data_IF_050870432370
#
_entry.id   IF_050870432370
#
_cell.length_a   1.000
_cell.length_b   1.000
_cell.length_c   1.000
_cell.angle_alpha   90.00
_cell.angle_beta   90.00
_cell.angle_gamma   90.00
#
_symmetry.space_group_name_H-M   'P 1'
#
loop_
_entity.id
_entity.type
_entity.pdbx_description
1 polymer ?
#
# COMPACT_ATOMS: atom_id res chain seq x y z
N UNK A 1 9.34 0.23 2.49
CA UNK A 1 9.84 2.12 2.37
C UNK A 1 11.05 2.46 3.19
N UNK A 2 11.72 3.92 3.65
CA UNK A 2 12.91 4.19 4.36
C UNK A 2 11.68 4.66 5.90
N UNK A 3 12.79 5.21 7.02
CA UNK A 3 12.11 5.81 8.04
C UNK A 3 10.77 4.78 8.51
N UNK A 4 10.90 3.82 8.89
CA UNK A 4 9.32 3.51 9.35
C UNK A 4 7.92 3.86 8.21
N UNK A 5 8.28 4.26 6.94
CA UNK A 5 7.35 4.04 6.54
C UNK A 5 7.35 2.99 5.22
N UNK A 6 5.91 2.80 5.40
CA UNK A 6 5.46 1.55 4.26
C UNK A 6 4.47 2.00 3.28
N UNK A 7 5.07 1.03 2.09
CA UNK A 7 3.72 0.70 1.26
C UNK A 7 2.75 0.01 1.22
N UNK A 8 1.60 0.29 1.67
CA UNK A 8 0.80 -0.45 2.41
C UNK A 8 -0.54 -0.45 2.17
N UNK A 9 -1.69 -1.25 1.65
CA UNK A 9 -3.13 -1.21 1.56
C UNK A 9 -4.18 -1.86 2.68
N UNK A 10 -5.04 -2.51 2.59
CA UNK A 10 -6.04 -3.42 3.50
C UNK A 10 -6.86 -3.70 2.49
N UNK A 11 -7.39 -5.34 2.32
CA UNK A 11 -7.75 -5.88 1.20
C UNK A 11 -8.86 -6.11 2.14
N UNK A 12 -10.10 -6.86 1.73
CA UNK A 12 -11.44 -7.63 2.29
C UNK A 12 -11.68 -8.57 1.33
N UNK A 13 -11.60 -10.20 1.33
CA UNK A 13 -12.49 -11.20 0.35
C UNK A 13 -13.74 -11.25 0.79
N UNK A 14 -14.32 -10.57 -0.35
CA UNK A 14 -15.80 -10.66 -0.06
C UNK A 14 -16.60 -11.15 -1.69
N UNK A 15 -17.37 -12.04 -1.63
CA UNK A 15 -18.07 -12.96 -2.54
C UNK A 15 -17.21 -13.21 -3.93
N UNK A 16 -16.13 -13.75 -3.57
CA UNK A 16 -15.17 -14.41 -4.42
C UNK A 16 -14.24 -13.42 -5.32
N UNK A 17 -14.07 -12.25 -4.76
CA UNK A 17 -13.61 -11.04 -4.98
C UNK A 17 -12.84 -10.31 -4.01
N UNK A 18 -11.24 -9.85 -4.63
CA UNK A 18 -10.56 -8.92 -3.57
C UNK A 18 -11.17 -7.51 -3.81
N UNK A 19 -11.68 -7.11 -2.27
CA UNK A 19 -11.94 -5.35 -2.44
C UNK A 19 -10.98 -4.29 -1.49
N UNK A 20 -10.86 -3.60 -2.43
CA UNK A 20 -9.79 -2.52 -1.68
C UNK A 20 -10.77 -1.63 -0.29
N UNK A 21 -10.23 -2.23 0.74
CA UNK A 21 -10.64 -1.36 1.83
C UNK A 21 -9.71 0.09 2.26
N UNK A 22 -8.88 -0.12 2.49
CA UNK A 22 -7.65 0.76 2.47
C UNK A 22 -6.78 1.15 1.34
N UNK A 23 -6.81 2.51 0.48
CA UNK A 23 -6.31 2.76 -0.71
C UNK A 23 -4.61 2.18 -0.33
N UNK A 24 -4.19 1.69 -1.55
CA UNK A 24 -2.32 1.70 -1.62
C UNK A 24 -2.09 3.18 -1.38
N UNK A 25 -1.13 3.09 0.08
CA UNK A 25 -1.03 4.59 0.03
C UNK A 25 1.17 4.26 0.54
N UNK A 26 1.78 5.09 0.51
CA UNK A 26 3.13 5.68 1.39
C UNK A 26 2.60 6.13 2.62
N UNK A 27 2.94 5.82 3.54
CA UNK A 27 2.28 6.32 5.32
C UNK A 27 3.21 5.78 6.50
N UNK A 28 3.24 6.29 7.34
CA UNK A 28 4.07 5.40 9.13
C UNK A 28 3.29 3.77 9.19
N UNK A 29 3.88 3.48 9.47
CA UNK A 29 3.62 1.99 9.98
C UNK A 29 2.52 2.00 11.31
N UNK A 30 2.99 3.00 11.93
CA UNK A 30 2.26 3.48 13.03
C UNK A 30 0.95 3.90 12.40
N UNK A 31 0.93 5.08 12.48
CA UNK A 31 -0.44 5.50 11.28
C UNK A 31 -1.08 4.61 10.55
N UNK A 32 -0.42 3.55 10.43
CA UNK A 32 -1.48 2.36 9.28
C UNK A 32 -1.98 1.47 10.37
N UNK A 33 -1.39 0.76 11.45
CA UNK A 33 -1.39 0.27 12.49
C UNK A 33 -2.61 0.74 13.40
N UNK A 34 -3.15 2.41 13.62
CA UNK A 34 -3.75 2.64 14.47
C UNK A 34 -4.92 3.18 13.76
N UNK A 35 -4.77 3.06 12.45
CA UNK A 35 -6.51 3.15 11.22
C UNK A 35 -7.04 1.44 11.72
N UNK A 36 -6.17 0.50 11.49
CA UNK A 36 -6.72 -0.30 11.35
C UNK A 36 -6.71 -1.64 12.95
N UNK A 37 -6.95 -1.36 14.06
CA UNK A 37 -6.49 -1.51 15.21
C UNK A 37 -7.79 -2.07 15.96
N UNK A 38 -9.10 -1.96 14.94
CA UNK A 38 -10.20 -1.76 15.36
C UNK A 38 -10.68 -3.36 14.49
N UNK A 39 -9.99 -3.33 13.07
CA UNK A 39 -10.52 -4.07 12.15
C UNK A 39 -10.37 -5.77 12.62
N UNK A 40 -11.73 -6.47 13.05
CA UNK A 40 -11.42 -8.02 12.72
C UNK A 40 -10.52 -8.67 12.20
N UNK A 41 -9.72 -9.73 12.22
CA UNK A 41 -9.55 -10.88 11.39
C UNK A 41 -8.27 -10.11 10.58
N UNK A 42 -7.43 -9.55 11.04
CA UNK A 42 -6.01 -8.75 10.26
C UNK A 42 -5.03 -10.00 9.91
N UNK A 43 -4.49 -9.93 8.68
CA UNK A 43 -3.65 -11.22 8.21
C UNK A 43 -2.41 -9.98 7.15
N UNK A 44 -1.45 -10.14 8.43
CA UNK A 44 -0.01 -9.17 7.91
C UNK A 44 0.34 -10.13 6.55
N UNK A 45 0.78 -9.35 5.39
CA UNK A 45 1.54 -10.29 4.41
C UNK A 45 2.24 -9.35 3.52
N UNK A 46 3.59 -9.90 3.26
CA UNK A 46 4.97 -9.04 2.56
C UNK A 46 6.09 -9.10 3.26
N UNK A 47 7.50 -8.73 2.74
CA UNK A 47 8.58 -8.64 2.95
C UNK A 47 9.27 -8.04 3.92
N UNK A 48 8.69 -6.47 3.71
CA UNK A 48 9.02 -6.30 5.37
C UNK A 48 8.05 -6.15 6.56
N UNK A 49 6.92 -7.38 6.57
CA UNK A 49 6.19 -7.14 7.89
C UNK A 49 7.19 -7.98 8.64
N UNK A 50 8.09 -8.74 8.86
CA UNK A 50 8.95 -9.37 9.74
C UNK A 50 9.86 -8.49 10.57
N UNK A 51 10.42 -7.34 9.88
CA UNK A 51 10.60 -6.32 10.36
C UNK A 51 9.75 -5.29 11.50
N UNK A 52 8.66 -5.80 11.46
CA UNK A 52 7.64 -4.81 11.99
C UNK A 52 6.74 -6.04 12.83
N UNK A 53 7.53 -6.64 13.43
CA UNK A 53 6.39 -8.22 14.14
C UNK A 53 6.06 -7.65 15.66
N UNK A 54 7.47 -7.02 16.24
CA UNK A 54 7.21 -6.58 17.44
C UNK A 54 6.18 -4.89 17.65
N UNK A 55 5.64 -4.36 16.65
CA UNK A 55 5.27 -3.41 16.96
C UNK A 55 4.04 -3.27 16.38
N UNK A 56 3.68 -4.23 15.79
CA UNK A 56 2.48 -4.92 15.25
C UNK A 56 1.50 -5.39 16.43
N UNK A 57 2.63 -6.36 17.02
CA UNK A 57 1.96 -6.82 18.41
C UNK A 57 1.56 -6.23 19.80
N UNK A 58 2.45 -5.07 19.87
CA UNK A 58 2.05 -4.03 20.62
C UNK A 58 0.63 -3.32 20.15
N UNK A 59 0.28 -2.97 18.70
CA UNK A 59 -0.51 -1.88 18.55
C UNK A 59 -1.94 -3.11 18.41
N UNK A 60 -1.98 -4.40 17.68
CA UNK A 60 -3.36 -5.27 17.15
C UNK A 60 -2.68 -6.46 17.98
N UNK A 61 -2.45 -6.60 18.96
CA UNK A 61 -2.36 -8.14 19.59
C UNK A 61 -2.91 -9.42 18.74
N UNK A 62 -4.06 -9.20 18.37
CA UNK A 62 -5.15 -9.93 17.41
C UNK A 62 -4.50 -10.05 16.06
N UNK A 63 -3.96 -9.35 15.66
CA UNK A 63 -3.34 -9.52 14.09
C UNK A 63 -2.70 -10.76 14.13
N UNK A 64 -2.93 -11.40 13.00
CA UNK A 64 -2.13 -12.63 12.34
C UNK A 64 -0.94 -12.28 11.21
N UNK A 65 0.34 -12.56 11.23
CA UNK A 65 1.64 -12.45 10.79
C UNK A 65 1.70 -13.54 9.81
N UNK A 66 1.86 -13.29 8.67
CA UNK A 66 1.58 -14.61 7.55
C UNK A 66 3.28 -15.18 7.52
N UNK A 67 2.98 -16.31 7.99
CA UNK A 67 4.84 -17.03 8.31
C UNK A 67 5.29 -17.77 7.11
N UNK A 68 4.66 -17.97 5.78
CA UNK A 68 4.46 -18.63 5.07
C UNK A 68 5.80 -17.71 3.71
N UNK A 69 6.71 -18.16 3.88
CA UNK A 69 7.95 -17.05 2.97
C UNK A 69 7.34 -17.00 1.30
N UNK A 70 6.69 -17.65 0.90
CA UNK A 70 6.58 -17.60 -0.34
C UNK A 70 5.39 -17.02 -0.57
N UNK A 71 4.28 -16.73 0.55
CA UNK A 71 3.53 -15.60 0.27
C UNK A 71 3.44 -13.99 0.88
N UNK A 72 5.07 -14.00 1.10
CA UNK A 72 5.74 -12.26 1.45
C UNK A 72 6.10 -11.54 -0.30
N UNK A 73 5.92 -12.19 -1.25
CA UNK A 73 6.49 -11.65 -2.36
C UNK A 73 5.23 -11.97 -3.29
N UNK A 74 5.64 -11.28 -4.41
CA UNK A 74 4.56 -11.57 -5.26
C UNK A 74 4.41 -12.82 -6.78
N UNK A 75 3.54 -13.52 -6.58
CA UNK A 75 3.28 -14.91 -7.60
C UNK A 75 2.82 -14.68 -8.64
N UNK A 76 3.62 -14.99 -9.71
CA UNK A 76 3.63 -14.90 -11.09
C UNK A 76 2.45 -15.47 -11.59
N UNK A 77 1.73 -17.15 -10.82
CA UNK A 77 0.70 -17.10 -11.33
C UNK A 77 -0.38 -17.28 -11.08
N UNK A 78 -0.73 -16.70 -10.06
CA UNK A 78 -1.45 -15.69 -9.00
C UNK A 78 -2.22 -15.00 -10.14
N UNK A 79 -1.06 -13.87 -10.84
CA UNK A 79 -1.03 -12.23 -11.14
C UNK A 79 -1.99 -12.46 -12.86
N UNK A 80 -1.36 -13.96 -13.06
CA UNK A 80 -1.73 -14.39 -14.46
C UNK A 80 -3.41 -14.73 -14.59
N UNK A 81 -3.66 -15.49 -13.60
CA UNK A 81 -4.67 -15.60 -13.18
C UNK A 81 -5.84 -14.66 -12.79
N UNK A 82 -5.34 -13.46 -12.12
CA UNK A 82 -5.92 -12.19 -11.96
C UNK A 82 -6.05 -11.76 -13.11
N UNK A 83 -4.89 -11.13 -14.14
CA UNK A 83 -5.17 -10.75 -15.35
C UNK A 83 -6.25 -11.36 -16.37
N UNK A 84 -6.16 -12.73 -16.55
CA UNK A 84 -7.16 -13.71 -17.11
C UNK A 84 -8.53 -13.19 -17.10
N UNK A 85 -9.02 -12.79 -15.74
CA UNK A 85 -10.47 -12.30 -15.82
C UNK A 85 -10.63 -11.01 -15.15
N UNK A 86 -9.46 -10.35 -15.77
CA UNK A 86 -9.74 -8.34 -15.32
C UNK A 86 -9.94 -8.01 -16.86
N UNK A 87 -10.92 -7.17 -17.03
CA UNK A 87 -10.86 -6.55 -18.14
C UNK A 87 -9.94 -5.75 -18.86
N UNK A 88 -9.32 -5.89 -20.02
CA UNK A 88 -8.28 -5.52 -20.72
C UNK A 88 -8.21 -3.85 -20.80
N UNK A 89 -7.38 -3.10 -20.61
CA UNK A 89 -6.74 -1.82 -20.45
C UNK A 89 -6.97 -1.62 -22.28
N UNK A 90 -7.94 -0.34 -22.48
CA UNK A 90 -7.99 0.26 -23.95
C UNK A 90 -6.68 0.58 -24.26
N UNK A 91 -6.38 1.74 -23.46
CA UNK A 91 -5.29 2.76 -23.86
C UNK A 91 -4.18 2.25 -23.23
N UNK A 92 -3.61 1.22 -23.81
CA UNK A 92 -1.73 0.90 -23.16
C UNK A 92 -0.72 2.02 -22.88
N UNK A 93 -0.90 3.02 -24.63
CA UNK A 93 -0.16 3.79 -24.26
C UNK A 93 -0.12 5.14 -23.01
N UNK A 94 -1.43 5.07 -22.70
CA UNK A 94 -2.26 5.82 -21.78
C UNK A 94 -1.41 5.20 -19.83
N UNK A 95 -0.67 4.24 -19.94
CA UNK A 95 0.18 3.38 -19.08
C UNK A 95 0.70 4.49 -17.96
N UNK A 96 -0.14 4.82 -16.67
CA UNK A 96 0.65 5.31 -15.71
C UNK A 96 1.35 4.94 -14.46
N UNK A 97 2.35 4.78 -13.89
CA UNK A 97 2.93 3.92 -12.87
C UNK A 97 2.28 4.71 -11.70
N UNK A 98 1.57 4.25 -10.56
CA UNK A 98 1.06 4.51 -9.50
C UNK A 98 2.33 5.05 -8.54
N UNK A 99 2.92 6.63 -8.86
CA UNK A 99 3.80 7.14 -7.62
C UNK A 99 2.80 7.53 -6.11
N UNK A 100 2.53 6.50 -5.09
CA UNK A 100 1.95 6.36 -3.96
C UNK A 100 2.96 7.15 -2.83
N UNK A 101 4.30 7.89 -3.34
CA UNK A 101 5.17 8.94 -2.30
C UNK A 101 5.57 9.82 -3.30
N UNK A 102 5.18 11.12 -3.10
CA UNK A 102 5.87 12.26 -3.66
C UNK A 102 7.19 12.53 -3.42
N UNK A 103 7.90 13.23 -4.55
CA UNK A 103 9.05 13.88 -4.84
C UNK A 103 9.61 14.44 -3.48
N UNK A 104 10.85 13.39 -3.22
CA UNK A 104 11.33 14.61 -2.03
C UNK A 104 11.27 15.80 -1.98
N UNK A 105 11.80 16.41 -3.15
CA UNK A 105 11.89 17.74 -2.69
C UNK A 105 10.51 18.70 -2.90
N UNK A 106 9.72 18.08 -3.41
CA UNK A 106 7.98 18.34 -3.83
C UNK A 106 7.90 18.41 -1.92
N UNK A 107 7.85 17.19 -1.15
CA UNK A 107 8.01 17.32 0.09
C UNK A 107 8.96 18.12 0.93
N UNK A 108 10.06 18.68 0.47
CA UNK A 108 10.84 19.40 1.39
C UNK A 108 10.15 20.82 0.86
N UNK A 109 10.30 21.19 -0.72
CA UNK A 109 9.38 22.28 -0.91
C UNK A 109 7.85 22.72 0.42
N UNK A 110 7.21 22.36 0.22
CA UNK A 110 5.89 22.24 1.23
C UNK A 110 6.13 22.65 2.45
N UNK A 111 6.84 22.14 3.46
CA UNK A 111 7.43 22.35 4.37
C UNK A 111 7.91 23.79 4.69
N UNK A 112 8.39 24.43 3.26
CA UNK A 112 8.95 25.99 3.59
C UNK A 112 8.27 26.49 3.00
N UNK A 113 7.09 26.28 2.18
CA UNK A 113 5.86 26.97 1.44
C UNK A 113 4.78 26.92 1.36
N UNK A 114 3.69 27.69 2.04
CA UNK A 114 2.45 27.15 1.40
C UNK A 114 2.35 27.03 0.55
N UNK A 115 1.38 26.60 -0.03
CA UNK A 115 1.17 26.58 -1.81
C UNK A 115 -0.43 27.28 -2.02
N UNK A 116 -0.62 28.75 -2.30
CA UNK A 116 -1.32 30.02 -2.80
C UNK A 116 -1.51 28.91 -3.94
N UNK A 117 -2.03 27.95 -3.91
CA UNK A 117 -3.62 27.47 -5.19
C UNK A 117 -3.18 27.32 -6.88
N UNK A 118 -1.84 27.59 -7.16
CA UNK A 118 -1.19 27.14 -8.57
C UNK A 118 -0.40 26.31 -8.55
N UNK A 119 -1.25 25.20 -9.38
CA UNK A 119 -0.62 23.95 -9.39
C UNK A 119 0.03 24.76 -10.78
N UNK A 120 1.43 24.68 -10.60
CA UNK A 120 2.61 24.79 -12.46
C UNK A 120 3.05 23.36 -12.24
N UNK A 121 2.37 22.56 -13.22
CA UNK A 121 2.92 21.56 -14.43
C UNK A 121 2.54 21.86 -15.34
N UNK A 122 3.43 22.70 -16.54
CA UNK A 122 3.50 22.76 -17.92
C UNK A 122 4.44 21.34 -18.07
N UNK A 123 3.63 20.29 -19.09
CA UNK A 123 3.85 19.26 -19.61
C UNK A 123 4.85 19.62 -21.16
N UNK A 124 6.28 18.94 -20.98
CA UNK A 124 6.85 19.19 -22.25
C UNK A 124 6.67 17.93 -22.58
#
# INVERSE_FOLDING_TARGET
>A
ARRKNVYAGAYRFVDGVWQNELPDQHISLRELLEQLKNEPNLFFVGEDVEKFTEEIAQIIPHGEICDVPQWQIPNAAVLAALGSVAEPVENVHGFLPAYLKKVEAEENWLKTHTPNGESYVEKL
#
